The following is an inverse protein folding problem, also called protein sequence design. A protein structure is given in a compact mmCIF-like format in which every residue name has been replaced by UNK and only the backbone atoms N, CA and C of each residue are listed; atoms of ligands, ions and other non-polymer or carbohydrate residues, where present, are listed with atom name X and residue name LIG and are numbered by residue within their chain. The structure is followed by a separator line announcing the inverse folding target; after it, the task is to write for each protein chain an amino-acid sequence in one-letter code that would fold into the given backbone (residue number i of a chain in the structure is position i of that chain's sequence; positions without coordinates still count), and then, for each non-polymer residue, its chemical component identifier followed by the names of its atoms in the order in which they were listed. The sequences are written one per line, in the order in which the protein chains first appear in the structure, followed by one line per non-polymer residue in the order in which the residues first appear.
data_IF_774330847696
#
_entry.id   IF_774330847696
#
_cell.length_a   1.000
_cell.length_b   1.000
_cell.length_c   1.000
_cell.angle_alpha   90.00
_cell.angle_beta   90.00
_cell.angle_gamma   90.00
#
_symmetry.space_group_name_H-M   'P 1'
#
loop_
_entity.id
_entity.type
_entity.pdbx_description
1 polymer ?
#
# COMPACT_ATOMS: atom_id res chain seq x y z
N UNK A 1 4.91 3.43 72.27
CA UNK A 1 4.57 4.56 71.33
C UNK A 1 5.21 4.11 69.81
N UNK A 2 5.93 2.88 69.69
CA UNK A 2 6.54 2.57 68.77
C UNK A 2 5.47 1.76 67.99
N UNK A 3 4.29 0.92 68.67
CA UNK A 3 3.38 0.12 67.36
C UNK A 3 2.75 0.35 66.70
N UNK A 4 2.26 2.24 66.76
CA UNK A 4 1.21 3.25 66.32
C UNK A 4 2.21 2.80 64.93
N UNK A 5 3.23 3.46 64.54
CA UNK A 5 3.26 3.89 63.62
C UNK A 5 3.66 2.74 62.05
N UNK A 6 3.46 1.49 62.97
CA UNK A 6 4.00 0.55 61.99
C UNK A 6 2.60 0.00 61.14
N UNK A 7 1.63 0.33 61.99
CA UNK A 7 0.24 0.28 60.55
C UNK A 7 -0.44 0.87 60.15
N UNK A 8 0.25 2.52 59.90
CA UNK A 8 -0.16 3.60 59.15
C UNK A 8 0.79 3.23 57.91
N UNK A 9 1.69 2.69 57.98
CA UNK A 9 2.69 2.43 56.65
C UNK A 9 2.22 1.11 55.43
N UNK A 10 1.55 -0.06 56.55
CA UNK A 10 0.93 -1.26 55.90
C UNK A 10 -0.18 -0.64 54.77
N UNK A 11 -0.81 0.69 55.68
CA UNK A 11 -2.18 1.11 54.56
C UNK A 11 -2.12 2.03 53.61
N UNK A 12 -0.96 2.83 53.53
CA UNK A 12 -1.04 3.42 52.33
C UNK A 12 -0.22 2.59 51.14
N UNK A 13 -0.23 1.12 51.27
CA UNK A 13 0.27 0.68 49.82
C UNK A 13 -0.67 -0.17 49.37
N UNK A 14 -1.96 0.11 49.34
CA UNK A 14 -2.88 -0.82 49.07
C UNK A 14 -4.18 -0.31 48.25
N UNK A 15 -3.89 0.78 48.04
CA UNK A 15 -4.32 2.21 46.95
C UNK A 15 -4.38 2.81 45.56
N UNK A 16 -3.32 1.82 45.04
CA UNK A 16 -2.71 1.87 43.85
C UNK A 16 -3.32 1.17 42.54
N UNK A 17 -4.22 -0.10 43.30
CA UNK A 17 -4.34 -1.52 42.49
C UNK A 17 -5.54 -0.99 41.20
N UNK A 18 -6.25 0.16 41.16
CA UNK A 18 -7.35 0.28 39.88
C UNK A 18 -7.40 1.17 39.34
N UNK A 19 -6.20 1.21 38.58
CA UNK A 19 -5.93 2.56 37.13
C UNK A 19 -6.99 1.03 36.25
N UNK A 20 -8.11 1.25 35.81
CA UNK A 20 -8.51 0.66 34.63
C UNK A 20 -7.15 0.51 33.59
N UNK A 21 -6.75 -0.43 33.03
CA UNK A 21 -5.70 -0.56 32.35
C UNK A 21 -6.46 -0.39 31.05
N UNK A 22 -5.90 0.75 30.58
CA UNK A 22 -6.54 1.72 28.87
C UNK A 22 -7.08 0.18 27.65
N UNK A 23 -8.17 -0.29 27.59
CA UNK A 23 -8.20 -1.67 26.98
C UNK A 23 -7.41 -1.25 25.16
N UNK A 24 -6.79 -2.07 25.26
CA UNK A 24 -5.74 -2.20 23.96
C UNK A 24 -7.07 -1.90 22.60
N UNK A 25 -6.62 -0.99 22.10
CA UNK A 25 -7.25 -0.89 20.94
C UNK A 25 -6.85 -2.31 20.05
N UNK A 26 -7.92 -2.85 19.26
CA UNK A 26 -7.67 -3.83 18.49
C UNK A 26 -6.66 -3.37 17.33
N UNK A 27 -5.73 -4.58 16.93
CA UNK A 27 -4.83 -4.55 15.74
C UNK A 27 -5.24 -5.68 14.82
N UNK A 28 -4.71 -5.69 13.64
CA UNK A 28 -5.12 -6.52 12.64
C UNK A 28 -3.42 -6.44 11.82
N UNK A 29 -2.84 -7.56 11.43
CA UNK A 29 -2.28 -7.76 10.23
C UNK A 29 -2.63 -7.84 9.21
N UNK A 30 -1.99 -7.27 8.34
CA UNK A 30 -2.68 -7.25 6.38
C UNK A 30 -0.82 -7.22 5.85
N UNK A 31 -0.91 -8.61 4.77
CA UNK A 31 0.09 -8.53 3.99
C UNK A 31 0.33 -7.45 3.10
N UNK A 32 1.94 -7.19 2.83
CA UNK A 32 2.12 -5.70 2.06
C UNK A 32 2.95 -6.26 0.66
N UNK A 33 2.19 -5.64 0.40
CA UNK A 33 2.89 -5.83 -1.26
C UNK A 33 4.21 -4.71 -1.52
N UNK A 34 5.19 -5.41 -2.05
CA UNK A 34 6.85 -4.78 -1.88
C UNK A 34 6.50 -4.07 -3.60
N UNK A 35 7.14 -2.85 -3.83
CA UNK A 35 6.91 -1.75 -4.80
C UNK A 35 7.77 -0.83 -5.06
N UNK A 36 7.73 -0.36 -6.40
CA UNK A 36 9.01 1.43 -6.39
C UNK A 36 8.49 2.35 -6.62
N UNK A 37 8.86 3.68 -6.10
CA UNK A 37 8.30 4.78 -6.13
C UNK A 37 9.90 5.52 -6.18
N UNK A 38 9.99 6.36 -6.94
CA UNK A 38 10.84 7.36 -6.94
C UNK A 38 12.36 6.81 -6.90
N UNK A 39 12.54 4.98 -7.01
CA UNK A 39 13.46 4.50 -7.30
C UNK A 39 13.81 3.76 -6.08
N UNK A 40 12.85 4.24 -5.01
CA UNK A 40 12.93 3.96 -3.46
C UNK A 40 12.14 2.52 -3.32
N UNK A 41 12.02 1.86 -2.38
CA UNK A 41 11.50 0.31 -2.31
C UNK A 41 10.72 1.16 -1.60
N UNK A 42 9.23 0.51 -1.48
CA UNK A 42 7.96 0.90 -0.70
C UNK A 42 7.28 -0.08 -0.55
N UNK A 43 6.00 0.01 0.21
CA UNK A 43 5.50 -1.42 1.23
C UNK A 43 4.24 -0.63 0.91
N UNK A 44 2.93 -1.33 0.81
CA UNK A 44 1.79 -1.12 0.05
C UNK A 44 0.51 -2.27 0.86
N UNK A 45 -0.74 -1.93 0.78
CA UNK A 45 -2.08 -2.70 0.83
C UNK A 45 -2.90 -3.01 0.28
N UNK A 46 -3.47 -4.06 -0.57
CA UNK A 46 -4.94 -3.37 -1.44
C UNK A 46 -5.97 -3.61 -0.29
N UNK A 47 -7.04 -2.70 -0.49
CA UNK A 47 -7.90 -2.77 0.44
C UNK A 47 -9.07 -2.54 -0.47
N UNK A 48 -9.18 -1.80 -0.71
CA UNK A 48 -10.87 -2.04 -2.30
C UNK A 48 -10.40 -1.77 -3.56
N UNK A 49 -10.87 -2.42 -4.33
CA UNK A 49 -11.18 -2.16 -5.77
C UNK A 49 -12.01 -2.10 -6.74
N UNK A 50 -12.05 -0.68 -7.60
CA UNK A 50 -13.71 -0.49 -8.32
C UNK A 50 -13.99 -1.97 -9.59
N UNK A 51 -13.07 -2.44 -9.82
CA UNK A 51 -13.81 -3.84 -10.59
C UNK A 51 -13.69 -5.21 -10.12
N UNK A 52 -14.71 -5.54 -10.21
CA UNK A 52 -14.76 -7.16 -9.38
C UNK A 52 -13.82 -8.13 -9.62
N UNK A 53 -13.44 -8.65 -11.36
CA UNK A 53 -11.89 -9.23 -11.60
C UNK A 53 -10.54 -8.91 -10.94
N UNK A 54 -10.54 -7.68 -10.97
CA UNK A 54 -9.47 -7.01 -9.54
C UNK A 54 -9.48 -7.53 -8.36
N UNK A 55 -10.47 -7.08 -8.21
CA UNK A 55 -10.62 -7.01 -6.37
C UNK A 55 -10.33 -8.81 -6.38
N UNK A 56 -11.27 -10.16 -7.23
CA UNK A 56 -10.55 -11.38 -6.74
C UNK A 56 -9.75 -11.55 -7.17
N UNK A 57 -8.71 -11.11 -8.37
CA UNK A 57 -7.17 -11.08 -8.24
C UNK A 57 -6.76 -11.17 -7.75
N UNK A 58 -6.70 -9.73 -6.56
CA UNK A 58 -5.62 -9.44 -5.49
C UNK A 58 -6.21 -10.00 -4.56
N UNK A 59 -7.46 -9.90 -4.33
CA UNK A 59 -7.49 -11.51 -3.19
C UNK A 59 -6.72 -12.78 -2.73
N UNK A 60 -7.08 -13.29 -4.51
CA UNK A 60 -5.90 -14.65 -4.56
C UNK A 60 -5.08 -14.45 -4.10
N UNK A 61 -4.03 -13.24 -4.77
CA UNK A 61 -2.75 -13.34 -4.65
C UNK A 61 -2.03 -12.93 -2.76
N UNK A 62 -2.90 -11.66 -2.41
CA UNK A 62 -2.89 -11.83 -1.60
C UNK A 62 -3.22 -11.93 0.13
N UNK A 63 -4.04 -13.74 -0.49
CA UNK A 63 -4.65 -14.46 0.52
C UNK A 63 -5.58 -13.47 2.02
N UNK A 64 -5.67 -12.09 1.63
CA UNK A 64 -6.71 -11.29 1.78
C UNK A 64 -7.70 -10.34 1.25
N UNK A 65 -8.83 -10.46 2.18
CA UNK A 65 -9.61 -9.16 0.89
C UNK A 65 -9.62 -8.24 0.49
N UNK A 66 -9.37 -8.45 -0.75
CA UNK A 66 -9.74 -6.98 -1.07
C UNK A 66 -11.21 -6.64 -1.70
N UNK A 67 -12.30 -5.71 -1.68
CA UNK A 67 -13.67 -5.24 -1.04
C UNK A 67 -13.60 -4.76 -2.76
N UNK A 68 -14.96 -5.32 -3.10
CA UNK A 68 -15.36 -4.52 -4.51
C UNK A 68 -16.14 -3.30 -4.07
N UNK A 69 -15.65 -2.00 -4.34
CA UNK A 69 -15.98 -0.71 -4.88
C UNK A 69 -16.36 0.26 -5.85
N UNK A 70 -17.71 -0.24 -6.35
CA UNK A 70 -17.78 0.42 -7.97
C UNK A 70 -17.76 1.44 -8.08
N UNK A 71 -17.82 2.51 -7.23
CA UNK A 71 -18.19 3.57 -7.06
C UNK A 71 -16.76 4.66 -6.52
N UNK A 72 -15.50 4.00 -7.05
CA UNK A 72 -14.27 4.17 -6.97
C UNK A 72 -13.80 4.69 -8.05
N UNK A 73 -14.74 3.89 -9.21
CA UNK A 73 -14.51 4.17 -10.69
C UNK A 73 -14.74 5.58 -11.02
N UNK A 74 -15.67 6.14 -10.28
CA UNK A 74 -16.58 7.57 -10.40
C UNK A 74 -15.24 8.56 -9.75
N UNK A 75 -14.64 8.34 -9.19
CA UNK A 75 -13.62 9.49 -8.60
C UNK A 75 -12.85 10.00 -9.91
N UNK A 76 -12.98 11.66 -9.38
CA UNK A 76 -12.26 12.50 -10.70
C UNK A 76 -11.06 12.35 -10.54
N UNK A 77 -10.57 12.45 -11.48
CA UNK A 77 -9.17 12.21 -12.12
C UNK A 77 -8.09 13.08 -11.35
N UNK A 78 -8.63 14.38 -10.88
CA UNK A 78 -7.80 15.17 -10.43
C UNK A 78 -7.38 14.73 -8.34
N UNK A 79 -8.22 13.47 -8.28
CA UNK A 79 -8.51 12.92 -6.85
C UNK A 79 -7.62 11.65 -7.34
N UNK A 80 -6.99 11.30 -8.01
CA UNK A 80 -6.16 10.10 -8.26
C UNK A 80 -4.85 10.25 -8.47
N UNK A 81 -4.22 8.93 -8.04
CA UNK A 81 -2.78 8.93 -8.33
C UNK A 81 -2.63 7.94 -9.37
N UNK A 82 -1.09 7.54 -9.83
CA UNK A 82 -1.02 6.59 -10.82
C UNK A 82 -0.15 4.71 -9.84
N UNK A 83 -0.78 3.82 -10.33
CA UNK A 83 0.16 2.84 -10.37
C UNK A 83 -0.20 2.41 -11.52
N UNK A 84 1.15 1.56 -11.48
CA UNK A 84 1.94 1.18 -13.00
C UNK A 84 2.06 -0.42 -12.74
N UNK A 85 1.62 -1.27 -13.33
CA UNK A 85 1.26 -2.57 -13.28
C UNK A 85 1.70 -3.46 -14.68
N UNK A 86 2.93 -4.35 -14.45
CA UNK A 86 3.21 -5.28 -15.93
C UNK A 86 2.82 -6.41 -15.68
N UNK A 87 2.47 -6.69 -17.49
CA UNK A 87 1.85 -7.73 -17.80
C UNK A 87 2.86 -8.77 -18.56
N UNK A 88 4.06 -8.44 -18.65
CA UNK A 88 4.90 -9.03 -19.54
C UNK A 88 6.55 -8.60 -19.27
N UNK A 89 7.38 -8.98 -19.46
CA UNK A 89 8.84 -8.54 -19.09
C UNK A 89 9.60 -9.67 -18.28
N UNK A 90 10.08 -8.92 -17.42
CA UNK A 90 10.79 -9.41 -15.98
C UNK A 90 10.00 -10.32 -15.20
N UNK A 91 9.92 -11.39 -15.03
CA UNK A 91 9.00 -12.30 -14.18
C UNK A 91 9.40 -12.26 -12.62
N UNK A 92 8.70 -11.44 -11.70
CA UNK A 92 8.41 -11.10 -10.29
C UNK A 92 7.37 -11.03 -9.31
N UNK A 93 6.83 -10.21 -8.57
CA UNK A 93 6.20 -10.18 -7.45
C UNK A 93 4.71 -9.54 -7.91
N UNK A 94 4.78 -8.99 -8.78
CA UNK A 94 3.48 -8.08 -9.54
C UNK A 94 2.30 -9.01 -9.99
N UNK A 95 0.87 -7.89 -9.68
CA UNK A 95 0.00 -8.78 -9.93
C UNK A 95 -0.07 -9.49 -10.99
N UNK A 96 0.41 -9.96 -12.35
CA UNK A 96 0.82 -10.48 -13.37
C UNK A 96 1.94 -11.72 -13.45
N UNK A 97 2.41 -11.45 -12.25
CA UNK A 97 3.88 -12.46 -12.24
C UNK A 97 5.16 -11.77 -12.60
N UNK A 98 5.47 -10.81 -13.03
CA UNK A 98 6.36 -9.50 -13.83
C UNK A 98 6.48 -8.59 -12.40
N UNK A 99 7.64 -7.83 -12.44
CA UNK A 99 7.70 -7.00 -11.77
C UNK A 99 7.25 -6.21 -10.62
N UNK A 100 7.78 -5.65 -9.93
CA UNK A 100 7.13 -5.25 -8.50
C UNK A 100 6.64 -3.94 -9.14
N UNK A 101 5.56 -3.29 -8.79
CA UNK A 101 4.42 -2.26 -9.25
C UNK A 101 5.19 -0.99 -9.02
N UNK A 102 5.14 -0.21 -9.88
CA UNK A 102 5.47 1.61 -9.73
C UNK A 102 4.40 2.61 -9.54
N UNK A 103 4.92 3.26 -8.21
CA UNK A 103 3.95 4.32 -8.08
C UNK A 103 4.78 5.67 -8.54
N UNK A 104 3.59 7.07 -8.61
CA UNK A 104 4.05 8.11 -8.07
C UNK A 104 3.37 8.98 -6.69
N UNK A 105 3.79 9.83 -6.66
CA UNK A 105 3.52 10.90 -5.42
C UNK A 105 3.71 9.99 -4.21
N UNK A 106 4.55 9.77 -3.37
CA UNK A 106 4.90 8.96 -2.22
C UNK A 106 4.30 9.54 -1.22
N UNK A 107 4.06 9.52 0.16
CA UNK A 107 3.81 10.14 1.20
C UNK A 107 4.61 11.32 1.35
N UNK A 108 4.16 12.64 1.39
CA UNK A 108 5.46 13.29 1.73
C UNK A 108 5.27 14.45 0.35
N UNK A 109 4.66 14.25 -0.75
CA UNK A 109 4.48 14.60 -1.68
C UNK A 109 3.03 15.65 -1.98
N UNK A 110 2.63 16.45 -2.53
CA UNK A 110 1.22 17.19 -2.85
C UNK A 110 0.38 16.39 -3.66
N UNK A 111 1.06 14.97 -4.27
CA UNK A 111 0.29 14.72 -4.84
C UNK A 111 -0.11 13.11 -4.17
N UNK A 112 0.36 12.73 -2.77
CA UNK A 112 0.04 11.37 -2.26
C UNK A 112 -1.70 11.52 -2.03
N UNK A 113 -2.16 10.17 -2.77
CA UNK A 113 -3.46 10.03 -2.79
C UNK A 113 -3.51 8.34 -2.54
N UNK A 114 -4.19 7.74 -1.48
CA UNK A 114 -4.53 5.90 -1.87
C UNK A 114 -4.76 5.66 -2.71
N UNK A 115 -5.89 6.51 -3.39
CA UNK A 115 -6.54 5.88 -4.33
C UNK A 115 -5.33 6.38 -6.20
N UNK A 116 -5.72 4.83 -6.61
CA UNK A 116 -4.47 4.32 -7.76
C UNK A 116 -5.37 4.51 -8.92
N UNK A 117 -5.45 4.92 -10.08
CA UNK A 117 -5.90 4.91 -11.26
C UNK A 117 -4.55 3.21 -11.78
N UNK A 118 -5.33 2.48 -12.24
CA UNK A 118 -4.58 1.07 -12.51
C UNK A 118 -4.03 1.41 -13.94
N UNK A 119 -2.46 1.33 -14.39
CA UNK A 119 -1.97 1.73 -15.42
C UNK A 119 -1.61 0.49 -16.02
N UNK A 120 -1.75 -0.24 -16.86
CA UNK A 120 -1.37 -1.45 -17.43
C UNK A 120 -0.22 -1.72 -18.37
N UNK A 121 1.04 -1.93 -18.35
CA UNK A 121 2.32 -1.64 -18.86
C UNK A 121 2.64 -3.54 -19.62
N UNK A 122 2.98 -2.79 -21.09
CA UNK A 122 2.99 -4.18 -22.00
C UNK A 122 4.59 -3.57 -22.64
N UNK A 123 5.60 -3.83 -22.15
CA UNK A 123 6.24 -4.27 -22.77
C UNK A 123 6.36 -4.87 -24.60
N UNK A 124 7.26 -3.92 -25.43
CA UNK A 124 6.89 -4.46 -26.54
C UNK A 124 7.57 -5.69 -27.52
N UNK A 125 8.97 -5.12 -26.91
CA UNK A 125 9.51 -6.25 -27.08
C UNK A 125 10.46 -6.45 -25.66
N UNK A 126 9.62 -8.37 -25.33
CA UNK A 126 10.03 -8.49 -23.72
C UNK A 126 11.98 -8.89 -23.35
N UNK A 127 12.27 -9.16 -24.61
CA UNK A 127 13.70 -9.59 -24.92
C UNK A 127 14.77 -7.74 -24.17
N UNK A 128 14.35 -6.82 -24.28
CA UNK A 128 14.77 -5.70 -23.84
C UNK A 128 14.27 -5.25 -22.64
N UNK A 129 13.41 -6.13 -22.01
CA UNK A 129 12.75 -5.50 -20.38
C UNK A 129 13.32 -5.42 -19.61
N UNK A 130 13.77 -4.13 -18.82
CA UNK A 130 14.78 -3.72 -17.41
C UNK A 130 13.33 -3.78 -16.56
N UNK A 131 14.11 -3.49 -15.35
CA UNK A 131 13.47 -3.41 -14.08
C UNK A 131 13.66 -1.37 -14.33
N UNK A 132 11.94 -0.89 -14.25
CA UNK A 132 11.95 0.72 -13.61
C UNK A 132 11.43 0.90 -12.57
N UNK A 133 11.80 1.29 -11.95
CA UNK A 133 11.67 2.22 -10.63
C UNK A 133 11.04 3.61 -10.17
N UNK A 134 11.13 4.66 -11.33
CA UNK A 134 10.38 5.78 -11.21
C UNK A 134 9.20 5.88 -12.46
N UNK A 135 8.06 6.52 -12.33
CA UNK A 135 7.06 7.16 -13.32
C UNK A 135 7.91 7.56 -14.13
N UNK A 136 9.27 8.47 -13.97
CA UNK A 136 9.98 9.21 -15.22
C UNK A 136 10.20 8.05 -16.06
N UNK A 137 11.21 6.70 -15.48
CA UNK A 137 11.28 5.83 -16.29
C UNK A 137 10.54 5.09 -16.95
N UNK A 138 9.21 5.17 -16.38
CA UNK A 138 8.55 4.38 -17.60
C UNK A 138 7.89 5.47 -18.35
N UNK A 139 7.26 6.64 -17.69
CA UNK A 139 6.77 7.49 -19.18
C UNK A 139 8.24 7.71 -20.11
N UNK A 140 9.53 7.72 -19.87
CA UNK A 140 10.59 7.64 -20.91
C UNK A 140 10.54 6.28 -21.46
N UNK A 141 10.99 4.95 -21.43
CA UNK A 141 9.88 4.01 -21.90
C UNK A 141 9.01 3.90 -23.01
N UNK A 142 8.28 4.25 -22.45
CA UNK A 142 6.63 4.71 -23.20
C UNK A 142 7.33 5.57 -24.90
N UNK A 143 7.68 6.89 -24.42
CA UNK A 143 8.13 7.65 -25.07
C UNK A 143 9.08 7.38 -26.52
N UNK A 144 9.84 6.53 -25.97
CA UNK A 144 10.61 5.51 -26.47
C UNK A 144 10.59 4.58 -27.49
N UNK A 145 8.91 4.09 -27.31
CA UNK A 145 8.24 3.37 -27.96
C UNK A 145 8.62 1.40 -27.70
N UNK A 146 9.15 1.64 -26.35
CA UNK A 146 9.54 0.43 -25.78
C UNK A 146 8.72 -0.13 -24.76
N UNK A 147 7.69 0.47 -24.55
CA UNK A 147 6.38 -0.21 -23.60
C UNK A 147 5.18 0.62 -24.16
N UNK A 148 3.98 -0.03 -24.03
CA UNK A 148 2.64 0.83 -24.32
C UNK A 148 1.74 0.76 -22.35
N UNK A 149 1.14 1.32 -22.61
CA UNK A 149 -0.03 1.85 -21.54
C UNK A 149 -1.34 1.83 -21.79
N UNK A 150 -1.95 0.99 -21.23
CA UNK A 150 -3.44 1.07 -21.26
C UNK A 150 -3.94 1.09 -19.78
N UNK A 151 -5.18 1.88 -19.65
CA UNK A 151 -5.94 2.55 -18.17
C UNK A 151 -7.27 2.18 -18.83
N UNK A 152 -7.77 0.78 -17.98
CA UNK A 152 -9.01 -0.02 -18.13
C UNK A 152 -9.95 0.87 -17.28
N UNK A 153 -10.12 2.06 -16.72
CA UNK A 153 -10.50 2.89 -15.74
C UNK A 153 -10.87 2.43 -14.45
N UNK A 154 -9.88 1.40 -14.33
CA UNK A 154 -9.91 0.60 -12.77
C UNK A 154 -9.46 1.50 -11.64
N UNK A 155 -9.61 1.32 -10.52
CA UNK A 155 -9.46 2.20 -9.60
C UNK A 155 -9.31 1.89 -8.38
N UNK A 156 -8.13 1.44 -7.64
CA UNK A 156 -7.68 0.60 -6.50
C UNK A 156 -7.35 1.50 -4.96
N UNK A 157 -7.47 1.53 -3.67
CA UNK A 157 -7.26 2.26 -2.77
C UNK A 157 -6.07 1.14 -2.15
N UNK A 158 -4.88 1.68 -2.83
CA UNK A 158 -3.58 1.30 -2.22
C UNK A 158 -2.65 1.82 -1.30
N UNK A 159 -3.21 2.51 0.21
CA UNK A 159 -2.58 2.85 1.09
C UNK A 159 -1.34 2.40 1.13
N UNK A 160 0.08 3.03 1.27
CA UNK A 160 1.50 2.94 1.76
C UNK A 160 1.79 2.70 3.35
N UNK A 161 2.15 1.80 3.37
CA UNK A 161 2.64 1.40 4.78
C UNK A 161 4.10 1.42 5.65
N UNK A 162 5.01 1.49 4.48
CA UNK A 162 5.88 1.82 4.42
C UNK A 162 6.83 2.58 3.37
N UNK A 163 7.72 3.96 3.69
CA UNK A 163 8.15 4.72 2.66
C UNK A 163 9.21 5.74 3.29
N UNK A 164 9.87 5.79 2.17
CA UNK A 164 11.09 6.67 2.07
C UNK A 164 10.51 7.79 3.60
N UNK A 165 11.62 7.75 4.48
CA UNK A 165 11.16 8.98 5.64
C UNK A 165 9.77 8.40 6.78
N UNK A 166 9.35 7.16 6.24
CA UNK A 166 7.86 6.97 7.27
C UNK A 166 7.27 5.18 7.23
N UNK A 167 6.55 5.17 8.03
CA UNK A 167 5.63 3.92 8.23
C UNK A 167 4.27 4.02 8.94
N UNK A 168 3.67 3.39 8.97
CA UNK A 168 2.27 3.29 10.04
C UNK A 168 2.00 2.00 10.47
#
# INVERSE_FOLDING_TARGET
MKKLSLFIIVAMVLLTACAPKAAEMPKAELPAGKAWAEGKEIYFVHTEASDAGVAEKLTGMMKSPVILVPSLANVPDESLANVYVFTNGIAGSGPFGFQADVFDNPPGTDGYTPLRRLNVITWTDETKARELKSVSEVLDAETAGELTIEQPGVVINMPFVIWDGGKR
#
